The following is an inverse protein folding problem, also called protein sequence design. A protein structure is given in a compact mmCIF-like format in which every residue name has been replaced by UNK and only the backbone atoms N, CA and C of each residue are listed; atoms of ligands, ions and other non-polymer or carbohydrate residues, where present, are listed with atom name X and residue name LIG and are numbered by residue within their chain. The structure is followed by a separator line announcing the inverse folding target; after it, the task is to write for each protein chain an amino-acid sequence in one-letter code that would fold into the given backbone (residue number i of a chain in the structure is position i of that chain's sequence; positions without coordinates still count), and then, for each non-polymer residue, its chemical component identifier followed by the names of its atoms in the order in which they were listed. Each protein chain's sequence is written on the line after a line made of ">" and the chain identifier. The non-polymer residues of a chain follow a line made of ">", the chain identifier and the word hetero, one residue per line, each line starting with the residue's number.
data_IF_570691104657
#
_entry.id   IF_570691104657
#
_cell.length_a   1.000
_cell.length_b   1.000
_cell.length_c   1.000
_cell.angle_alpha   90.00
_cell.angle_beta   90.00
_cell.angle_gamma   90.00
#
_symmetry.space_group_name_H-M   'P 1'
#
loop_
_entity.id
_entity.type
_entity.pdbx_description
1 polymer ?
#
# COMPACT_ATOMS: atom_id res chain seq x y z
N UNK A 1 4.47 15.06 -4.12
CA UNK A 1 4.00 14.11 -3.01
C UNK A 1 2.60 14.01 -3.40
N UNK A 2 2.69 12.62 -3.29
CA UNK A 2 1.47 12.30 -4.09
C UNK A 2 0.28 11.93 -2.69
N UNK A 3 -0.83 12.56 -3.08
CA UNK A 3 -2.04 13.06 -2.53
C UNK A 3 -2.41 11.51 -1.62
N UNK A 4 -2.20 10.75 -2.12
CA UNK A 4 -2.91 9.06 -1.91
C UNK A 4 -1.77 8.85 -0.13
N UNK A 5 -0.22 9.05 -0.59
CA UNK A 5 0.95 8.92 0.51
C UNK A 5 0.56 9.85 1.73
N UNK A 6 0.21 11.06 1.76
CA UNK A 6 -0.37 11.75 2.63
C UNK A 6 -1.90 11.30 3.43
N UNK A 7 -2.54 11.02 2.75
CA UNK A 7 -3.99 10.31 2.89
C UNK A 7 -3.83 8.77 3.49
N UNK A 8 -2.24 8.18 3.47
CA UNK A 8 -1.88 6.79 3.47
C UNK A 8 -2.02 6.51 5.10
N UNK A 9 -0.98 8.17 5.49
CA UNK A 9 0.13 8.38 6.49
C UNK A 9 -1.30 8.97 7.73
N UNK A 10 -2.26 9.47 7.50
CA UNK A 10 -3.05 10.32 8.16
C UNK A 10 -4.49 8.53 8.55
N UNK A 11 -4.15 7.97 7.17
CA UNK A 11 -5.42 7.00 7.60
C UNK A 11 -4.62 6.02 8.76
N UNK A 12 -3.47 5.71 8.49
CA UNK A 12 -2.38 4.76 9.54
C UNK A 12 -2.19 5.33 11.01
N UNK A 13 -1.98 6.86 11.10
CA UNK A 13 -2.24 7.20 12.25
C UNK A 13 -3.98 7.38 13.17
N UNK A 14 -4.63 7.57 12.33
CA UNK A 14 -6.38 7.78 12.93
C UNK A 14 -6.45 6.12 13.59
N UNK A 15 -5.74 5.03 13.05
CA UNK A 15 -5.99 3.44 13.52
C UNK A 15 -6.96 2.97 12.42
N UNK A 16 -7.14 3.90 11.07
CA UNK A 16 -7.86 3.52 9.96
C UNK A 16 -7.41 2.38 9.53
N UNK A 17 -6.69 0.72 9.40
CA UNK A 17 -6.23 -0.20 9.20
C UNK A 17 -6.91 -0.35 7.19
N UNK A 18 -8.04 -0.35 7.66
CA UNK A 18 -8.91 -1.26 6.39
C UNK A 18 -8.48 0.26 5.10
N UNK A 19 -8.65 1.73 5.40
CA UNK A 19 -8.57 2.20 4.47
C UNK A 19 -7.02 2.59 4.34
N UNK A 20 -6.13 2.54 4.96
CA UNK A 20 -4.75 2.77 4.62
C UNK A 20 -4.19 1.53 3.56
N UNK A 21 -4.42 0.38 3.98
CA UNK A 21 -4.41 -1.15 3.17
C UNK A 21 -5.18 -0.39 1.60
N UNK A 22 -6.07 0.01 1.59
CA UNK A 22 -6.58 -0.05 0.28
C UNK A 22 -5.70 1.87 -0.70
N UNK A 23 -5.34 2.56 0.37
CA UNK A 23 -4.24 3.26 -0.10
C UNK A 23 -3.58 3.11 -0.31
N UNK A 24 -2.54 1.82 0.52
CA UNK A 24 -1.27 1.82 0.22
C UNK A 24 -0.81 0.90 -1.49
N UNK A 25 -2.33 0.13 -0.73
CA UNK A 25 -2.34 -0.90 -2.85
C UNK A 25 -2.76 -0.26 -4.15
N UNK A 26 -3.44 1.18 -3.87
CA UNK A 26 -3.39 2.35 -5.06
C UNK A 26 -2.34 2.90 -4.69
N UNK A 27 -1.12 3.01 -4.15
CA UNK A 27 -0.18 3.41 -4.43
C UNK A 27 1.46 2.97 -5.30
N UNK A 28 1.00 1.01 -4.53
CA UNK A 28 1.62 0.29 -5.31
C UNK A 28 1.07 0.04 -6.94
N UNK A 29 -0.21 0.24 -7.10
CA UNK A 29 -0.57 0.43 -8.64
C UNK A 29 -0.42 1.33 -9.25
N UNK A 30 -0.54 2.77 -8.81
CA UNK A 30 -0.51 3.66 -9.97
C UNK A 30 1.70 3.70 -9.77
N UNK A 31 2.22 3.19 -9.07
CA UNK A 31 3.71 3.03 -9.35
C UNK A 31 3.50 1.89 -10.34
N UNK A 32 3.56 0.37 -10.43
CA UNK A 32 3.03 -0.04 -11.58
C UNK A 32 2.90 0.12 -12.71
N UNK A 33 1.72 0.91 -12.46
CA UNK A 33 1.06 1.20 -14.10
C UNK A 33 2.11 2.37 -15.04
N UNK A 34 3.09 3.36 -13.94
CA UNK A 34 3.85 4.09 -14.52
C UNK A 34 4.89 3.10 -15.55
N UNK A 35 5.19 1.75 -15.25
CA UNK A 35 6.00 0.72 -16.26
C UNK A 35 5.35 -0.35 -16.39
N UNK A 36 4.47 -0.96 -16.05
CA UNK A 36 3.42 -1.81 -16.80
C UNK A 36 2.31 -2.15 -15.53
N UNK A 37 1.47 -2.18 -17.39
CA UNK A 37 -0.02 -2.03 -16.38
C UNK A 37 -0.41 -3.39 -15.72
N UNK A 38 -0.94 -3.48 -14.61
CA UNK A 38 -1.03 -4.50 -13.70
C UNK A 38 -2.23 -5.13 -14.10
N UNK A 39 -2.40 -6.81 -14.24
CA UNK A 39 -3.62 -7.37 -14.44
C UNK A 39 -4.71 -7.50 -13.06
N UNK A 40 -6.08 -7.32 -13.20
CA UNK A 40 -6.68 -7.53 -12.20
C UNK A 40 -6.40 -8.36 -11.04
N UNK A 41 -5.73 -9.71 -11.22
CA UNK A 41 -5.14 -10.72 -10.87
C UNK A 41 -4.02 -9.93 -9.41
N UNK A 42 -2.86 -9.25 -10.32
CA UNK A 42 -1.89 -8.88 -9.47
C UNK A 42 -2.93 -7.67 -8.53
N UNK A 43 -3.31 -7.07 -8.97
CA UNK A 43 -4.46 -5.75 -8.60
C UNK A 43 -5.18 -6.65 -6.85
N UNK A 44 -5.41 -7.48 -6.52
CA UNK A 44 -6.11 -8.38 -5.65
C UNK A 44 -4.96 -9.56 -4.78
N UNK A 45 -3.77 -9.59 -5.67
CA UNK A 45 -2.40 -9.94 -4.75
C UNK A 45 -1.88 -8.66 -3.67
N UNK A 46 -1.93 -7.47 -4.16
CA UNK A 46 -1.26 -6.48 -3.79
C UNK A 46 -2.37 -5.96 -2.72
N UNK A 47 -3.53 -6.10 -2.98
CA UNK A 47 -4.01 -5.25 -1.79
C UNK A 47 -4.01 -6.33 -0.49
N UNK A 48 -4.26 -7.47 -1.05
CA UNK A 48 -4.04 -9.43 0.22
C UNK A 48 -2.82 -8.53 0.84
N UNK A 49 -1.90 -8.56 -0.03
CA UNK A 49 -0.60 -8.09 0.71
C UNK A 49 -0.20 -7.04 1.70
N UNK A 50 -0.73 -6.06 1.49
CA UNK A 50 -1.31 -4.55 2.32
C UNK A 50 -1.90 -4.77 3.20
N UNK A 51 -3.02 -5.23 3.39
CA UNK A 51 -3.97 -6.03 4.43
C UNK A 51 -3.11 -6.92 5.45
N UNK A 52 -2.35 -8.01 5.48
CA UNK A 52 -1.30 -8.18 6.07
C UNK A 52 -0.20 -7.68 6.66
N UNK A 53 0.52 -6.82 5.62
CA UNK A 53 1.59 -5.79 5.77
C UNK A 53 0.71 -5.05 7.17
N UNK A 54 -0.28 -4.49 7.29
CA UNK A 54 -0.65 -3.75 8.00
C UNK A 54 -1.50 -4.34 9.23
N UNK A 55 -1.76 -5.80 9.30
CA UNK A 55 -2.07 -6.58 10.34
C UNK A 55 -0.95 -6.89 11.17
N UNK A 56 0.24 -7.37 10.02
CA UNK A 56 1.53 -8.00 11.13
C UNK A 56 2.41 -6.53 11.31
N UNK A 57 2.49 -5.47 10.46
CA UNK A 57 2.68 -4.44 10.69
C UNK A 57 2.19 -3.05 11.81
N UNK A 58 1.46 -3.71 12.89
CA UNK A 58 0.53 -2.72 13.20
C UNK A 58 1.67 -1.88 14.55
N UNK A 59 2.64 -2.44 14.25
CA UNK A 59 3.90 -1.58 15.38
C UNK A 59 4.93 -0.55 14.29
N UNK A 60 4.87 -0.77 12.93
CA UNK A 60 5.51 -0.70 11.89
C UNK A 60 5.17 1.11 11.80
N UNK A 61 6.12 1.90 11.54
CA UNK A 61 5.48 3.55 11.19
C UNK A 61 5.21 3.41 9.46
N UNK A 62 4.25 4.50 9.13
CA UNK A 62 3.85 4.79 8.11
C UNK A 62 4.84 4.86 6.90
N UNK A 63 6.20 5.45 7.19
CA UNK A 63 7.27 5.23 6.45
C UNK A 63 7.85 3.92 6.38
N UNK A 64 8.04 2.92 6.88
CA UNK A 64 8.29 1.74 6.91
C UNK A 64 7.22 0.79 5.91
N UNK A 65 5.90 0.99 6.41
CA UNK A 65 5.16 0.14 5.13
C UNK A 65 5.09 0.74 4.04
N UNK A 66 5.18 2.06 3.85
CA UNK A 66 5.75 2.66 2.49
C UNK A 66 6.98 2.07 1.74
N UNK A 67 7.70 2.48 2.54
CA UNK A 67 9.41 1.71 1.51
C UNK A 67 8.85 -0.13 1.85
N UNK A 68 8.22 -0.43 2.49
CA UNK A 68 8.19 -2.26 2.03
C UNK A 68 7.07 -2.06 0.51
N UNK A 69 6.36 -1.15 0.68
CA UNK A 69 5.28 -1.18 -0.72
C UNK A 69 5.91 -0.94 -1.46
N UNK A 70 7.14 -0.09 -1.40
CA UNK A 70 8.06 0.41 -2.61
C UNK A 70 8.96 -0.56 -3.04
N UNK A 71 9.36 -1.38 -2.15
CA UNK A 71 10.41 -2.43 -2.41
C UNK A 71 9.45 -3.63 -2.90
N UNK A 72 8.28 -3.71 -3.09
CA UNK A 72 7.06 -4.99 -3.80
C UNK A 72 7.16 -5.22 -5.12
N UNK A 73 7.69 -5.95 -5.63
CA UNK A 73 7.57 -6.58 -7.09
C UNK A 73 6.37 -7.28 -7.12
N UNK A 74 5.67 -7.52 -7.75
CA UNK A 74 5.04 -8.43 -7.97
C UNK A 74 5.26 -9.12 -8.90
N UNK A 75 5.35 -10.61 -8.51
CA UNK A 75 6.29 -12.13 -9.10
C UNK A 75 4.76 -12.59 -10.26
#
# INVERSE_FOLDING_TARGET
>A
MFPTEDSFRNALQKGQLSTAAILLAQLIVARHEQHAHLGLAQEVYVHRYCEQLLEQGHQLNADTLLEAAHHYTPA
#
